data_IF_481651735461
#
_entry.id   IF_481651735461
#
_cell.length_a   1.000
_cell.length_b   1.000
_cell.length_c   1.000
_cell.angle_alpha   90.00
_cell.angle_beta   90.00
_cell.angle_gamma   90.00
#
_symmetry.space_group_name_H-M   'P 1'
#
loop_
_entity.id
_entity.type
_entity.pdbx_description
1 polymer ?
#
# COMPACT_ATOMS: atom_id res chain seq x y z
N UNK A 1 48.90 91.91 -39.12
CA UNK A 1 50.49 92.19 -39.80
C UNK A 1 50.39 90.81 -41.05
N UNK A 2 50.77 91.40 -42.22
CA UNK A 2 51.31 90.92 -43.39
C UNK A 2 51.36 89.17 -43.50
N UNK A 3 51.46 88.57 -44.22
CA UNK A 3 51.41 88.83 -45.50
C UNK A 3 51.30 87.58 -46.29
N UNK A 4 50.49 87.46 -47.65
CA UNK A 4 50.72 87.09 -49.12
C UNK A 4 51.40 85.83 -49.24
N UNK A 5 50.77 84.94 -50.21
CA UNK A 5 50.53 85.44 -51.67
C UNK A 5 51.05 83.42 -52.54
N UNK A 6 49.84 83.35 -53.38
CA UNK A 6 50.17 83.29 -54.76
C UNK A 6 50.78 81.83 -55.00
N UNK A 7 50.80 80.94 -55.98
CA UNK A 7 49.93 80.85 -57.41
C UNK A 7 50.81 79.26 -58.07
N UNK A 8 50.08 78.45 -58.84
CA UNK A 8 49.47 78.64 -59.97
C UNK A 8 50.09 77.31 -60.68
N UNK A 9 48.87 77.01 -61.12
CA UNK A 9 48.99 76.00 -61.95
C UNK A 9 49.77 74.71 -62.57
N UNK A 10 49.06 73.48 -62.31
CA UNK A 10 48.64 73.55 -64.46
C UNK A 10 48.84 72.10 -64.47
N UNK A 11 47.56 71.70 -65.49
CA UNK A 11 47.61 70.85 -66.22
C UNK A 11 47.07 69.21 -65.66
N UNK A 12 45.82 68.85 -66.01
CA UNK A 12 45.91 68.12 -67.45
C UNK A 12 46.48 66.72 -67.84
N UNK A 13 44.91 65.67 -67.70
CA UNK A 13 45.47 64.55 -68.97
C UNK A 13 44.91 63.19 -68.10
N UNK A 14 44.13 62.87 -68.29
CA UNK A 14 44.08 61.36 -68.52
C UNK A 14 42.85 60.36 -67.71
N UNK A 15 42.23 60.23 -68.32
CA UNK A 15 40.68 59.37 -67.87
C UNK A 15 41.39 57.60 -68.51
N UNK A 16 40.87 56.51 -67.67
CA UNK A 16 40.88 55.44 -67.68
C UNK A 16 39.82 55.06 -66.91
N UNK A 17 38.48 54.45 -67.43
CA UNK A 17 37.47 53.85 -66.53
C UNK A 17 38.21 52.47 -66.01
N UNK A 18 38.05 51.85 -64.83
CA UNK A 18 37.92 50.46 -64.61
C UNK A 18 37.00 51.06 -63.70
N UNK A 19 35.64 49.56 -64.22
CA UNK A 19 34.37 49.35 -63.83
C UNK A 19 34.98 47.69 -62.72
N UNK A 20 34.68 48.62 -61.56
CA UNK A 20 34.98 46.97 -60.42
C UNK A 20 33.48 46.59 -60.43
N UNK A 21 33.38 45.74 -60.85
CA UNK A 21 31.99 44.83 -59.91
C UNK A 21 32.28 44.90 -58.73
N UNK A 22 31.16 45.61 -58.13
CA UNK A 22 31.13 45.33 -56.84
C UNK A 22 30.17 44.12 -56.23
N UNK A 23 30.57 43.09 -55.84
CA UNK A 23 30.30 41.68 -55.64
C UNK A 23 29.23 42.55 -54.40
N UNK A 24 28.15 42.63 -54.49
CA UNK A 24 27.33 42.55 -53.36
C UNK A 24 27.37 41.47 -52.23
N UNK A 25 28.09 41.88 -51.28
CA UNK A 25 28.26 40.77 -50.24
C UNK A 25 26.83 40.90 -49.70
N UNK A 26 25.84 39.98 -50.03
CA UNK A 26 24.57 39.37 -49.30
C UNK A 26 25.42 39.45 -47.73
N UNK A 27 24.60 40.75 -47.52
CA UNK A 27 24.50 41.30 -45.97
C UNK A 27 24.56 39.39 -44.80
N UNK A 28 25.07 39.57 -44.13
CA UNK A 28 25.08 38.52 -42.60
C UNK A 28 23.51 38.56 -42.45
N UNK A 29 22.59 36.93 -42.46
CA UNK A 29 21.57 37.38 -41.86
C UNK A 29 21.41 37.55 -40.83
N UNK A 30 21.25 38.45 -40.29
CA UNK A 30 20.87 38.73 -38.64
C UNK A 30 20.58 37.38 -38.07
N UNK A 31 21.61 36.95 -36.77
CA UNK A 31 21.33 36.18 -35.90
C UNK A 31 20.61 36.11 -35.26
N UNK A 32 19.20 35.36 -35.13
CA UNK A 32 18.00 35.69 -34.24
C UNK A 32 18.25 34.88 -32.81
N UNK A 33 17.62 35.42 -32.21
CA UNK A 33 18.19 34.86 -30.62
C UNK A 33 16.80 34.14 -30.29
N UNK A 34 17.33 32.65 -30.33
CA UNK A 34 15.96 31.52 -29.85
C UNK A 34 16.05 31.24 -28.16
N UNK A 35 14.60 31.16 -27.62
CA UNK A 35 14.73 30.48 -26.24
C UNK A 35 14.69 28.95 -26.46
N UNK A 36 15.46 27.77 -25.82
CA UNK A 36 15.56 26.72 -26.23
C UNK A 36 16.00 25.78 -24.81
N UNK A 37 15.07 24.69 -24.87
CA UNK A 37 16.06 23.71 -24.11
C UNK A 37 16.58 22.28 -24.83
N UNK A 38 16.89 21.59 -23.62
CA UNK A 38 17.60 20.40 -23.63
C UNK A 38 16.16 19.27 -23.35
N UNK A 39 15.97 18.69 -23.92
CA UNK A 39 15.08 17.14 -23.84
C UNK A 39 15.46 16.08 -22.99
N UNK A 40 15.46 16.25 -21.54
CA UNK A 40 15.73 15.44 -20.64
C UNK A 40 14.72 14.04 -20.55
N UNK A 41 14.81 12.67 -20.40
CA UNK A 41 13.90 11.64 -20.20
C UNK A 41 12.71 12.51 -19.20
N UNK A 42 11.93 12.65 -18.96
CA UNK A 42 10.96 13.00 -17.95
C UNK A 42 10.72 11.71 -17.62
N UNK A 43 11.11 10.90 -16.50
CA UNK A 43 9.99 9.92 -15.73
C UNK A 43 9.06 10.67 -15.72
N UNK A 44 7.83 10.30 -16.33
CA UNK A 44 6.46 10.44 -15.94
C UNK A 44 6.34 9.73 -14.51
N UNK A 45 6.70 10.13 -12.88
CA UNK A 45 6.73 9.80 -11.82
C UNK A 45 4.77 9.16 -11.77
N UNK A 46 4.96 8.02 -11.79
CA UNK A 46 3.59 7.09 -12.26
C UNK A 46 2.88 7.99 -11.05
N UNK A 47 1.50 8.26 -10.62
CA UNK A 47 1.18 8.76 -9.81
C UNK A 47 1.19 8.00 -8.76
N UNK A 48 1.43 8.80 -7.24
CA UNK A 48 2.09 7.99 -6.44
C UNK A 48 1.26 8.18 -5.12
N UNK A 49 0.78 7.16 -4.67
CA UNK A 49 0.11 6.92 -3.60
C UNK A 49 1.22 6.74 -2.33
N UNK A 50 0.62 7.21 -1.29
CA UNK A 50 1.07 7.32 0.38
C UNK A 50 0.44 6.37 1.22
N UNK A 51 1.34 5.51 1.87
CA UNK A 51 0.28 4.95 2.90
C UNK A 51 1.25 4.30 3.86
N UNK A 52 0.72 3.17 4.73
CA UNK A 52 1.67 2.48 5.60
C UNK A 52 1.64 1.47 5.76
N UNK A 53 2.89 0.14 6.13
CA UNK A 53 3.33 -0.99 6.28
C UNK A 53 1.99 -1.41 6.66
N UNK A 54 1.26 -2.81 7.08
CA UNK A 54 0.22 -3.20 7.88
C UNK A 54 0.42 -4.62 7.74
N UNK A 55 0.36 -5.10 9.17
CA UNK A 55 -0.07 -6.94 8.90
C UNK A 55 -1.17 -7.12 8.02
N UNK A 56 -1.32 -8.30 7.42
CA UNK A 56 -2.00 -8.86 6.64
C UNK A 56 -3.36 -9.36 7.93
N UNK A 57 -2.87 -10.05 8.87
CA UNK A 57 -3.57 -10.94 9.73
C UNK A 57 -3.13 -10.14 11.18
N UNK A 58 -3.95 -9.25 11.37
CA UNK A 58 -4.07 -8.96 13.13
C UNK A 58 -5.40 -9.44 13.96
N UNK A 59 -5.03 -9.56 15.13
CA UNK A 59 -6.05 -10.32 15.82
C UNK A 59 -6.57 -9.36 16.94
N UNK A 60 -7.15 -8.87 17.62
CA UNK A 60 -7.70 -8.52 18.97
C UNK A 60 -8.32 -9.79 19.55
N UNK A 61 -7.32 -9.83 20.46
CA UNK A 61 -8.12 -10.55 21.79
C UNK A 61 -8.42 -10.23 23.01
N UNK A 62 -9.74 -11.15 23.35
CA UNK A 62 -10.37 -10.36 24.78
C UNK A 62 -10.90 -11.73 25.55
N UNK A 63 -11.03 -11.46 26.73
CA UNK A 63 -11.72 -12.18 27.64
C UNK A 63 -13.42 -12.61 26.85
N UNK A 64 -13.88 -13.70 27.21
CA UNK A 64 -15.28 -14.04 26.58
C UNK A 64 -16.11 -13.66 28.48
N UNK A 65 -15.49 -13.88 29.49
CA UNK A 65 -16.29 -13.64 30.92
C UNK A 65 -15.50 -12.57 31.36
N UNK A 66 -16.32 -11.85 32.19
CA UNK A 66 -16.51 -10.56 32.94
C UNK A 66 -15.07 -11.26 34.18
N UNK A 67 -13.79 -10.25 34.59
CA UNK A 67 -13.18 -10.52 35.34
C UNK A 67 -12.03 -9.49 35.42
N UNK A 68 -11.57 -9.46 36.68
CA UNK A 68 -10.38 -8.69 37.27
C UNK A 68 -9.37 -8.89 36.05
N UNK A 69 -7.95 -8.45 35.32
CA UNK A 69 -6.98 -8.93 35.33
C UNK A 69 -6.05 -8.76 35.95
N UNK A 70 -5.39 -10.16 36.19
CA UNK A 70 -4.57 -10.17 37.31
C UNK A 70 -3.23 -10.65 36.62
N UNK A 71 -2.86 -11.33 35.47
CA UNK A 71 -1.70 -10.95 34.84
C UNK A 71 -1.45 -11.00 33.48
N UNK A 72 -0.57 -9.97 32.70
CA UNK A 72 -0.42 -10.06 31.62
C UNK A 72 0.67 -10.50 31.04
N UNK A 73 1.44 -10.89 30.86
CA UNK A 73 3.24 -11.20 30.80
C UNK A 73 4.00 -10.83 29.19
N UNK A 74 3.07 -10.35 28.36
CA UNK A 74 3.49 -10.12 27.66
C UNK A 74 3.26 -8.11 27.01
N UNK A 75 4.36 -7.67 26.33
CA UNK A 75 4.50 -6.21 26.12
C UNK A 75 4.03 -6.24 24.71
N UNK A 76 3.58 -4.83 24.43
CA UNK A 76 4.14 -4.02 22.85
C UNK A 76 5.58 -4.66 22.50
N UNK A 77 5.77 -5.35 21.45
CA UNK A 77 6.63 -5.59 20.78
C UNK A 77 7.58 -6.99 21.19
N UNK A 78 7.03 -7.84 22.10
CA UNK A 78 6.78 -9.44 22.56
C UNK A 78 6.49 -10.23 21.34
N UNK A 79 7.59 -11.01 20.90
CA UNK A 79 7.26 -12.28 20.10
C UNK A 79 6.45 -13.26 20.88
N UNK A 80 5.07 -13.69 20.51
CA UNK A 80 4.25 -14.77 21.05
C UNK A 80 4.31 -16.05 20.18
N UNK A 81 4.10 -17.23 21.00
CA UNK A 81 3.84 -18.16 19.98
C UNK A 81 2.61 -19.03 20.24
N UNK A 82 1.85 -20.04 19.03
CA UNK A 82 0.67 -20.13 19.13
C UNK A 82 0.45 -20.93 20.82
N UNK A 83 -0.61 -20.73 21.17
CA UNK A 83 -0.90 -21.71 22.72
C UNK A 83 -0.28 -20.67 23.59
N UNK A 84 0.55 -19.60 23.65
CA UNK A 84 0.79 -19.10 24.31
C UNK A 84 0.04 -18.28 25.39
N UNK A 85 -0.02 -18.31 26.69
CA UNK A 85 -1.12 -17.31 27.46
C UNK A 85 -0.51 -16.08 27.42
N UNK A 86 -1.63 -15.03 27.08
CA UNK A 86 -1.04 -13.68 27.06
C UNK A 86 -1.80 -12.48 28.23
N UNK A 87 -3.00 -13.26 28.57
CA UNK A 87 -3.77 -12.69 29.62
C UNK A 87 -4.52 -13.68 30.52
N UNK A 88 -4.60 -13.44 31.71
CA UNK A 88 -5.49 -14.23 32.50
C UNK A 88 -6.21 -13.36 33.92
N UNK A 89 -7.47 -14.08 34.18
CA UNK A 89 -8.63 -12.79 35.11
C UNK A 89 -8.41 -13.97 36.20
N UNK A 90 -9.30 -13.45 37.47
CA UNK A 90 -9.10 -13.93 38.37
C UNK A 90 -10.39 -15.09 38.40
N UNK A 91 -9.61 -16.40 38.35
CA UNK A 91 -10.27 -17.95 38.39
C UNK A 91 -11.12 -18.32 39.30
N UNK A 92 -11.15 -17.34 40.37
CA UNK A 92 -11.39 -17.94 41.67
C UNK A 92 -12.94 -18.68 41.45
N UNK A 93 -14.05 -17.28 41.16
CA UNK A 93 -14.88 -17.79 41.00
C UNK A 93 -15.51 -18.75 39.95
N UNK A 94 -14.87 -18.82 38.97
CA UNK A 94 -14.96 -20.18 37.66
C UNK A 94 -14.74 -21.07 38.35
N UNK A 95 -13.41 -21.35 39.32
CA UNK A 95 -12.97 -22.78 39.80
C UNK A 95 -14.18 -23.14 41.11
N UNK A 96 -14.74 -22.45 41.71
CA UNK A 96 -15.90 -22.75 42.50
C UNK A 96 -16.82 -23.11 41.97
N UNK A 97 -17.39 -23.19 40.71
CA UNK A 97 -18.88 -23.27 39.81
C UNK A 97 -17.60 -24.72 39.23
N UNK A 98 -16.94 -25.01 38.92
CA UNK A 98 -15.85 -26.05 38.43
C UNK A 98 -16.11 -27.16 39.67
N UNK A 99 -15.69 -27.01 40.59
CA UNK A 99 -16.08 -27.39 41.90
C UNK A 99 -17.30 -27.61 42.31
N UNK A 100 -18.38 -27.09 42.42
CA UNK A 100 -19.78 -27.66 42.26
C UNK A 100 -20.47 -28.23 41.89
N UNK A 101 -20.16 -28.63 40.31
CA UNK A 101 -20.33 -29.07 38.77
C UNK A 101 -20.13 -30.35 39.45
N UNK A 102 -18.96 -30.25 39.83
CA UNK A 102 -17.86 -31.67 40.11
C UNK A 102 -18.96 -32.27 41.10
N UNK A 103 -18.67 -31.58 42.22
CA UNK A 103 -19.68 -32.54 43.29
C UNK A 103 -20.90 -32.79 43.15
N UNK A 104 -21.92 -32.01 42.49
CA UNK A 104 -23.34 -32.66 41.66
C UNK A 104 -22.95 -34.19 40.70
N UNK A 105 -21.88 -34.56 40.00
CA UNK A 105 -21.95 -35.28 39.32
C UNK A 105 -21.41 -36.58 39.80
N UNK A 106 -20.35 -36.57 41.26
CA UNK A 106 -20.44 -37.24 41.91
C UNK A 106 -21.39 -38.22 42.69
N UNK A 107 -22.51 -37.22 43.25
CA UNK A 107 -23.94 -37.21 43.60
C UNK A 107 -25.02 -38.14 42.54
N UNK A 108 -24.63 -37.77 41.28
CA UNK A 108 -25.43 -38.52 40.47
C UNK A 108 -24.62 -39.87 40.36
N UNK A 109 -23.48 -39.89 40.07
CA UNK A 109 -23.19 -41.17 39.87
C UNK A 109 -23.19 -41.81 40.99
N UNK A 110 -23.25 -41.54 42.28
CA UNK A 110 -23.50 -42.26 43.23
C UNK A 110 -25.20 -43.14 43.50
N UNK A 111 -26.15 -42.43 43.04
CA UNK A 111 -27.68 -42.56 42.96
C UNK A 111 -28.03 -43.53 41.74
N UNK A 112 -26.99 -43.32 40.51
CA UNK A 112 -27.14 -44.47 39.43
C UNK A 112 -26.67 -45.55 40.67
N UNK A 113 -25.41 -45.47 40.86
CA UNK A 113 -24.81 -47.18 41.66
C UNK A 113 -25.73 -47.57 42.01
N UNK A 114 -26.63 -46.63 43.29
CA UNK A 114 -27.45 -47.35 43.97
C UNK A 114 -28.75 -48.10 43.20
N UNK A 115 -29.25 -47.06 42.18
CA UNK A 115 -30.07 -47.71 40.98
C UNK A 115 -30.03 -48.92 40.39
N UNK A 116 -28.67 -49.07 40.24
CA UNK A 116 -28.40 -50.24 39.26
C UNK A 116 -28.32 -51.39 40.38
N UNK A 117 -27.89 -51.32 41.70
CA UNK A 117 -27.72 -52.08 42.60
C UNK A 117 -29.46 -52.76 42.80
N UNK A 118 -30.30 -51.76 42.91
CA UNK A 118 -31.65 -51.76 43.42
C UNK A 118 -32.09 -53.10 42.21
N UNK A 119 -31.62 -52.49 41.04
CA UNK A 119 -32.32 -53.01 39.67
C UNK A 119 -32.22 -54.24 39.48
N UNK A 120 -30.75 -54.68 39.88
CA UNK A 120 -30.16 -55.88 39.96
C UNK A 120 -30.82 -57.09 41.37
N UNK A 121 -30.86 -56.49 42.14
CA UNK A 121 -31.67 -57.31 43.29
C UNK A 121 -33.12 -57.78 42.71
N UNK A 122 -33.70 -56.55 41.71
CA UNK A 122 -35.15 -56.67 41.68
C UNK A 122 -35.24 -57.88 40.33
N UNK A 123 -34.04 -57.89 39.68
CA UNK A 123 -34.02 -58.79 38.43
C UNK A 123 -33.87 -59.90 38.96
N UNK A 124 -32.84 -60.64 40.26
CA UNK A 124 -32.69 -61.79 40.52
C UNK A 124 -34.17 -62.33 41.41
N UNK A 125 -34.91 -61.44 42.11
CA UNK A 125 -35.93 -61.83 42.86
C UNK A 125 -37.35 -62.03 41.90
N UNK A 126 -37.64 -61.46 40.58
CA UNK A 126 -38.39 -62.01 39.80
C UNK A 126 -38.20 -63.49 39.15
N UNK A 127 -36.94 -64.20 38.77
CA UNK A 127 -36.58 -65.24 38.71
C UNK A 127 -36.75 -66.64 39.82
N UNK A 128 -37.06 -65.88 41.18
CA UNK A 128 -37.60 -66.74 42.04
C UNK A 128 -39.11 -66.40 42.62
N UNK A 129 -39.52 -65.47 42.14
CA UNK A 129 -41.18 -65.42 42.24
C UNK A 129 -41.08 -64.86 43.35
N UNK A 130 -40.23 -63.95 44.02
CA UNK A 130 -40.33 -63.60 45.17
C UNK A 130 -40.30 -61.72 44.99
N UNK A 131 -40.68 -61.26 43.87
CA UNK A 131 -41.22 -60.26 43.03
C UNK A 131 -42.11 -60.29 42.28
N UNK A 132 -43.11 -58.86 42.07
CA UNK A 132 -43.69 -58.32 40.74
C UNK A 132 -42.46 -58.30 39.86
N UNK A 133 -43.01 -58.27 38.44
CA UNK A 133 -42.81 -57.68 37.08
C UNK A 133 -43.22 -56.26 37.25
N UNK A 134 -43.67 -55.79 37.59
CA UNK A 134 -44.01 -54.24 37.99
C UNK A 134 -42.73 -53.56 38.80
N UNK A 135 -42.52 -54.27 40.09
CA UNK A 135 -41.41 -53.61 40.95
C UNK A 135 -40.26 -53.37 39.69
N UNK A 136 -39.65 -54.70 39.25
CA UNK A 136 -38.75 -54.58 38.32
C UNK A 136 -38.28 -53.19 36.97
N UNK A 137 -40.05 -52.88 36.72
CA UNK A 137 -40.00 -51.91 35.93
C UNK A 137 -39.76 -50.94 36.18
N UNK A 138 -40.25 -50.36 37.67
CA UNK A 138 -40.04 -49.56 38.29
C UNK A 138 -38.19 -49.38 38.44
N UNK A 139 -38.00 -50.26 39.17
CA UNK A 139 -36.75 -50.52 39.00
C UNK A 139 -35.54 -49.88 37.99
N UNK A 140 -36.24 -50.14 36.52
CA UNK A 140 -35.07 -50.07 35.31
C UNK A 140 -35.49 -48.60 34.98
N UNK A 141 -36.70 -48.34 35.39
CA UNK A 141 -36.93 -47.01 35.37
C UNK A 141 -36.32 -45.96 36.13
N UNK A 142 -36.59 -46.34 37.85
CA UNK A 142 -35.52 -45.52 38.46
C UNK A 142 -33.85 -45.72 37.92
N UNK A 143 -33.14 -46.30 37.35
CA UNK A 143 -31.68 -46.61 37.02
C UNK A 143 -31.80 -46.28 35.65
N UNK A 144 -32.80 -45.34 34.86
CA UNK A 144 -32.91 -45.22 33.60
C UNK A 144 -32.59 -42.99 33.82
N UNK A 145 -33.56 -43.03 34.67
CA UNK A 145 -33.44 -41.75 35.11
C UNK A 145 -32.15 -41.07 35.60
N UNK A 146 -31.58 -42.09 36.55
CA UNK A 146 -30.34 -41.74 37.45
C UNK A 146 -29.26 -41.55 36.37
N UNK A 147 -29.53 -42.49 35.38
CA UNK A 147 -28.44 -42.37 34.43
C UNK A 147 -28.61 -41.23 33.44
N UNK A 148 -29.68 -40.69 32.99
CA UNK A 148 -30.09 -39.37 32.69
C UNK A 148 -29.46 -38.01 32.99
N UNK A 149 -29.53 -38.56 34.94
CA UNK A 149 -28.59 -37.34 35.86
C UNK A 149 -27.57 -37.39 35.54
N UNK A 150 -27.21 -38.26 35.71
CA UNK A 150 -25.06 -38.63 35.39
C UNK A 150 -24.75 -37.95 33.96
N UNK A 151 -25.66 -37.99 33.19
CA UNK A 151 -25.26 -37.39 31.55
C UNK A 151 -25.55 -36.12 31.80
N UNK A 152 -26.30 -35.53 32.50
CA UNK A 152 -27.26 -34.05 32.38
C UNK A 152 -25.59 -33.64 33.27
N UNK A 153 -25.42 -33.96 34.50
CA UNK A 153 -24.42 -33.70 35.79
C UNK A 153 -23.02 -33.33 34.73
N UNK A 154 -22.32 -34.35 34.12
CA UNK A 154 -21.57 -34.90 33.24
C UNK A 154 -21.09 -32.80 32.11
N UNK A 155 -22.41 -32.99 31.26
CA UNK A 155 -22.49 -31.84 30.77
C UNK A 155 -22.54 -30.89 31.30
N UNK A 156 -23.16 -30.38 32.53
CA UNK A 156 -22.63 -29.12 33.20
C UNK A 156 -21.54 -29.03 33.62
N UNK A 157 -20.22 -30.39 34.24
CA UNK A 157 -19.34 -30.65 34.48
C UNK A 157 -17.93 -29.69 33.45
N UNK A 158 -18.65 -29.77 31.90
CA UNK A 158 -17.55 -30.00 30.91
C UNK A 158 -18.03 -28.51 30.93
N UNK A 159 -19.52 -27.78 30.94
CA UNK A 159 -19.63 -26.34 30.49
C UNK A 159 -18.85 -25.56 31.50
N UNK A 160 -18.67 -25.40 32.73
CA UNK A 160 -18.09 -25.30 33.87
C UNK A 160 -16.60 -25.35 33.74
N UNK A 161 -15.59 -26.24 33.27
CA UNK A 161 -14.50 -26.27 32.72
C UNK A 161 -14.64 -25.71 31.75
N UNK A 162 -14.89 -25.39 30.53
CA UNK A 162 -15.08 -25.25 29.50
C UNK A 162 -14.91 -23.41 29.77
N UNK A 163 -15.74 -22.41 30.55
CA UNK A 163 -16.15 -21.46 31.26
C UNK A 163 -14.62 -20.97 31.78
N UNK A 164 -14.15 -22.10 32.87
CA UNK A 164 -12.79 -21.33 33.70
C UNK A 164 -11.84 -21.42 32.52
N UNK A 165 -11.60 -22.21 31.12
CA UNK A 165 -10.61 -22.20 30.45
C UNK A 165 -10.57 -20.27 29.76
N UNK A 166 -11.84 -19.37 29.85
CA UNK A 166 -11.97 -18.59 29.24
C UNK A 166 -11.40 -17.57 30.19
N UNK A 167 -11.00 -17.94 31.25
CA UNK A 167 -9.84 -16.96 32.56
C UNK A 167 -8.96 -16.42 31.60
N UNK A 168 -8.02 -17.40 30.45
CA UNK A 168 -6.56 -17.06 29.86
C UNK A 168 -7.50 -16.99 28.54
N UNK A 169 -6.42 -16.03 28.29
CA UNK A 169 -6.14 -15.62 26.90
C UNK A 169 -5.36 -16.04 26.49
N UNK A 170 -5.32 -16.81 25.26
CA UNK A 170 -3.88 -17.70 24.64
C UNK A 170 -4.14 -17.20 23.08
N UNK A 171 -2.52 -17.11 22.57
CA UNK A 171 -2.41 -16.66 20.83
C UNK A 171 -3.06 -17.75 20.49
N UNK A 172 -3.75 -17.56 19.05
CA UNK A 172 -4.29 -18.50 18.21
C UNK A 172 -2.76 -18.83 17.18
N UNK A 173 -1.67 -17.89 16.92
CA UNK A 173 -1.03 -18.46 15.87
C UNK A 173 0.37 -17.64 16.32
N UNK A 174 1.32 -18.11 15.87
CA UNK A 174 2.96 -16.70 16.54
C UNK A 174 2.73 -15.88 15.52
N UNK A 175 3.40 -14.84 16.85
CA UNK A 175 3.27 -13.21 15.94
C UNK A 175 3.95 -12.29 17.09
N UNK A 176 3.85 -10.97 16.53
CA UNK A 176 4.24 -10.02 17.72
C UNK A 176 2.79 -9.08 18.10
N UNK A 177 3.13 -8.41 19.44
CA UNK A 177 2.02 -7.98 20.20
C UNK A 177 2.29 -6.54 19.71
N UNK A 178 1.23 -6.03 19.36
CA UNK A 178 1.12 -4.79 18.55
C UNK A 178 0.87 -3.37 19.15
N UNK A 179 -0.29 -3.97 20.12
CA UNK A 179 -1.22 -2.90 21.02
C UNK A 179 -1.58 -4.20 22.27
N UNK A 180 -1.28 -3.09 23.48
CA UNK A 180 -2.20 -3.27 24.59
C UNK A 180 -3.06 -2.49 25.06
N UNK A 181 -4.37 -3.15 25.37
CA UNK A 181 -5.97 -2.52 25.54
C UNK A 181 -6.20 -2.53 26.94
N UNK A 182 -5.56 -3.39 27.87
CA UNK A 182 -6.08 -3.34 29.43
C UNK A 182 -4.71 -3.47 30.36
N UNK A 183 -4.70 -2.93 31.52
CA UNK A 183 -3.89 -3.00 32.88
C UNK A 183 -4.09 -4.20 33.26
N UNK A 184 -3.26 -4.86 34.07
CA UNK A 184 -3.16 -5.49 35.54
C UNK A 184 -3.77 -4.83 36.91
N UNK A 185 -4.90 -5.82 36.84
CA UNK A 185 -5.53 -4.92 37.94
C UNK A 185 -6.91 -4.40 37.31
N UNK A 186 -7.24 -4.02 36.29
CA UNK A 186 -8.36 -3.30 36.08
C UNK A 186 -9.63 -4.58 35.44
N UNK A 187 -10.85 -4.65 35.21
CA UNK A 187 -11.66 -4.74 35.06
C UNK A 187 -12.13 -5.00 33.83
N UNK A 188 -11.92 -6.14 33.53
CA UNK A 188 -12.64 -6.32 31.72
C UNK A 188 -13.46 -6.86 31.55
N UNK A 189 -14.51 -6.52 30.90
CA UNK A 189 -15.47 -6.95 30.08
C UNK A 189 -15.49 -7.94 28.87
N UNK A 190 -16.28 -8.87 28.67
CA UNK A 190 -16.35 -9.81 27.80
C UNK A 190 -16.21 -9.26 26.35
N UNK A 191 -15.29 -9.32 25.21
CA UNK A 191 -15.17 -8.68 24.03
C UNK A 191 -14.23 -7.55 23.72
N UNK A 192 -13.86 -6.76 25.40
CA UNK A 192 -12.60 -6.17 25.67
C UNK A 192 -11.65 -6.32 25.17
N UNK A 193 -10.88 -5.46 24.22
CA UNK A 193 -9.44 -6.00 23.46
C UNK A 193 -8.63 -5.80 24.91
N UNK A 194 -7.67 -7.23 24.87
CA UNK A 194 -6.45 -6.61 25.66
C UNK A 194 -5.66 -6.58 25.31
N UNK A 195 -4.88 -7.19 24.29
CA UNK A 195 -3.70 -7.43 23.42
C UNK A 195 -4.23 -7.44 21.78
N UNK A 196 -3.41 -7.27 20.88
CA UNK A 196 -3.64 -7.20 19.74
C UNK A 196 -2.10 -7.86 19.24
N UNK A 197 -2.82 -9.37 18.64
CA UNK A 197 -1.26 -10.01 18.19
C UNK A 197 -1.50 -9.61 16.69
N UNK A 198 -0.15 -9.13 15.68
CA UNK A 198 0.02 -9.58 14.48
C UNK A 198 1.05 -10.58 14.18
N UNK A 199 0.92 -11.16 12.59
CA UNK A 199 1.79 -12.03 11.95
C UNK A 199 2.37 -10.38 11.09
N UNK A 200 4.03 -10.87 11.49
CA UNK A 200 5.05 -10.20 11.10
C UNK A 200 6.04 -10.43 9.85
N UNK A 201 5.51 -11.54 9.47
CA UNK A 201 5.95 -12.38 8.01
C UNK A 201 5.15 -12.09 6.98
N UNK A 202 3.77 -11.99 7.27
CA UNK A 202 2.85 -11.41 5.95
C UNK A 202 2.50 -9.81 6.22
N UNK A 203 3.38 -8.84 5.39
CA UNK A 203 2.72 -7.53 4.92
C UNK A 203 2.10 -6.89 3.95
N UNK A 204 1.21 -6.43 4.13
CA UNK A 204 0.63 -5.29 2.90
C UNK A 204 1.00 -3.70 3.11
N UNK A 205 0.90 -3.20 2.05
CA UNK A 205 1.07 -1.63 1.86
C UNK A 205 -0.57 -1.31 1.48
N UNK A 206 -0.65 -0.25 2.90
CA UNK A 206 -2.14 0.06 2.82
C UNK A 206 -2.00 1.72 2.44
N UNK A 207 -2.56 1.87 1.41
CA UNK A 207 -2.62 3.29 0.29
C UNK A 207 -4.45 3.51 0.73
N UNK A 208 -4.20 4.70 0.29
CA UNK A 208 -5.29 5.43 0.30
C UNK A 208 -5.39 5.82 -0.98
N UNK A 209 -6.38 6.24 -2.00
CA UNK A 209 -5.97 6.69 -3.82
C UNK A 209 -7.43 7.70 -3.88
N UNK A 210 -7.26 8.85 -4.86
CA UNK A 210 -8.68 9.47 -5.20
C UNK A 210 -8.49 8.78 -6.14
N UNK A 211 -10.36 9.45 -6.81
CA UNK A 211 -10.97 9.38 -7.77
C UNK A 211 -10.14 9.44 -9.13
N UNK A 212 -9.36 10.03 -8.97
CA UNK A 212 -8.57 10.88 -9.95
C UNK A 212 -7.32 10.14 -10.63
N UNK A 213 -7.58 9.03 -10.02
CA UNK A 213 -6.40 7.54 -10.83
C UNK A 213 -6.27 7.13 -12.06
N UNK A 214 -5.52 7.45 -12.59
CA UNK A 214 -5.40 7.58 -13.91
C UNK A 214 -6.00 6.11 -14.74
N UNK A 215 -6.02 4.88 -14.24
CA UNK A 215 -5.97 3.49 -14.67
C UNK A 215 -7.14 3.16 -13.86
N UNK A 216 -8.01 2.23 -13.99
CA UNK A 216 -8.84 1.27 -13.28
C UNK A 216 -8.26 0.69 -12.20
N UNK A 217 -8.88 0.42 -11.03
CA UNK A 217 -8.15 -0.11 -10.28
C UNK A 217 -8.98 -1.19 -10.14
N UNK A 218 -8.02 -2.19 -10.17
CA UNK A 218 -8.23 -3.83 -10.25
C UNK A 218 -7.37 -4.74 -9.34
N UNK A 219 -7.86 -5.67 -9.41
CA UNK A 219 -7.02 -6.77 -8.41
C UNK A 219 -6.02 -7.26 -9.27
N UNK A 220 -5.06 -7.75 -8.40
CA UNK A 220 -3.82 -8.36 -9.05
C UNK A 220 -2.81 -6.97 -9.78
N UNK A 221 -3.28 -5.61 -9.66
CA UNK A 221 -2.73 -4.28 -10.37
C UNK A 221 -1.34 -4.22 -9.76
N UNK A 222 0.06 -4.68 -10.61
CA UNK A 222 1.20 -4.48 -9.84
C UNK A 222 1.35 -3.30 -9.55
N UNK A 223 2.10 -2.85 -8.30
CA UNK A 223 2.63 -1.99 -7.83
C UNK A 223 4.02 -2.00 -7.66
N UNK A 224 4.56 -1.07 -7.74
CA UNK A 224 6.35 -0.88 -6.83
C UNK A 224 5.87 -0.07 -5.74
N UNK A 225 6.46 -0.60 -4.00
CA UNK A 225 6.34 -0.06 -3.00
C UNK A 225 7.91 0.61 -2.72
N UNK A 226 7.92 1.66 -2.41
CA UNK A 226 9.00 2.36 -1.78
C UNK A 226 9.08 2.22 -0.17
N UNK A 227 9.95 2.22 0.69
CA UNK A 227 10.16 3.23 2.03
C UNK A 227 10.29 4.54 1.60
N UNK A 228 9.36 5.58 2.06
CA UNK A 228 9.77 7.11 1.88
C UNK A 228 11.14 7.24 2.42
N UNK A 229 11.55 6.86 3.84
CA UNK A 229 13.01 7.41 4.04
C UNK A 229 13.91 6.66 3.66
N UNK A 230 13.84 5.62 2.88
CA UNK A 230 14.88 4.96 2.10
C UNK A 230 14.21 4.73 0.54
N UNK A 231 14.16 5.53 -0.63
CA UNK A 231 13.71 5.04 -1.79
C UNK A 231 14.28 3.92 -2.40
N UNK A 232 15.53 4.16 -2.28
CA UNK A 232 15.94 2.76 -2.78
C UNK A 232 15.55 1.18 -2.30
N UNK A 233 15.30 1.69 -1.41
CA UNK A 233 14.67 -0.11 -0.54
C UNK A 233 12.89 0.13 -1.09
N UNK A 234 12.66 -0.95 -2.58
CA UNK A 234 11.50 -1.12 -3.42
C UNK A 234 11.38 -2.34 -3.18
N UNK A 235 9.99 -2.61 -2.95
CA UNK A 235 9.68 -4.36 -3.36
C UNK A 235 8.56 -4.24 -4.21
N UNK A 236 7.92 -5.23 -4.83
CA UNK A 236 6.53 -5.04 -5.63
C UNK A 236 5.73 -6.11 -5.15
N UNK A 237 4.64 -5.55 -5.32
CA UNK A 237 3.33 -5.66 -5.16
C UNK A 237 2.27 -5.93 -5.61
N UNK A 238 0.85 -6.43 -5.10
CA UNK A 238 -0.22 -6.61 -6.26
C UNK A 238 -1.62 -5.99 -4.94
N UNK A 239 -2.14 -5.54 -6.47
CA UNK A 239 -3.31 -5.41 -5.21
C UNK A 239 -3.89 -6.31 -4.67
N UNK A 240 -4.31 -6.51 -3.56
CA UNK A 240 -5.58 -7.78 -2.79
C UNK A 240 -6.40 -7.32 -3.02
N UNK A 241 -6.81 -6.12 -2.33
CA UNK A 241 -8.62 -5.44 -1.71
C UNK A 241 -8.10 -4.30 -1.67
N UNK A 242 -9.34 -4.18 -2.69
CA UNK A 242 -9.90 -2.26 -3.04
C UNK A 242 -11.09 -2.28 -1.98
N UNK A 243 -11.42 -1.55 -1.13
CA UNK A 243 -12.66 -0.99 -0.76
C UNK A 243 -13.66 -0.64 -1.69
N UNK A 244 -15.03 -1.18 -1.35
CA UNK A 244 -16.04 -0.80 -2.24
C UNK A 244 -16.85 0.32 -2.19
N UNK A 245 -16.38 1.33 -1.03
CA UNK A 245 -16.71 2.21 -0.34
C UNK A 245 -15.49 3.44 -1.21
N UNK A 246 -15.67 4.80 -0.80
CA UNK A 246 -14.36 5.46 -0.85
C UNK A 246 -14.86 6.03 0.85
N UNK A 247 -13.81 6.39 1.59
CA UNK A 247 -14.06 7.25 2.91
C UNK A 247 -14.76 8.64 3.06
N UNK A 248 -16.31 8.60 3.18
CA UNK A 248 -16.78 9.87 3.25
C UNK A 248 -16.35 11.43 3.62
N UNK A 249 -14.97 11.06 4.18
CA UNK A 249 -14.55 12.44 4.57
C UNK A 249 -13.18 12.87 4.03
N UNK A 250 -12.73 12.07 3.25
CA UNK A 250 -11.55 12.17 2.39
C UNK A 250 -11.59 12.09 1.10
N UNK A 251 -12.75 11.14 0.65
CA UNK A 251 -13.19 10.58 -0.36
C UNK A 251 -11.85 9.79 -1.01
N UNK A 252 -11.29 9.21 -0.37
CA UNK A 252 -10.17 8.40 -0.94
C UNK A 252 -10.61 6.69 -0.81
N UNK A 253 -10.22 6.29 -1.31
CA UNK A 253 -10.47 4.36 -1.63
C UNK A 253 -9.27 4.01 -1.03
N UNK A 254 -9.44 2.91 0.04
CA UNK A 254 -8.54 2.45 0.53
C UNK A 254 -8.05 0.70 -0.55
N UNK A 255 -6.67 0.68 -0.78
CA UNK A 255 -6.21 -0.35 -1.23
C UNK A 255 -5.57 -0.98 -0.62
N UNK A 256 -5.42 -2.50 -0.82
CA UNK A 256 -3.75 -3.30 -0.01
C UNK A 256 -3.57 -3.65 -0.89
N UNK A 257 -2.03 -3.58 -1.08
CA UNK A 257 -1.36 -4.35 -1.76
C UNK A 257 -0.05 -5.23 -0.73
N UNK A 258 -0.87 -6.86 -1.76
CA UNK A 258 0.25 -7.99 -1.16
C UNK A 258 1.58 -7.46 -1.46
N UNK A 259 2.48 -7.46 -0.28
CA UNK A 259 4.30 -6.81 -0.89
C UNK A 259 4.62 -8.81 -0.81
N UNK A 260 5.53 -8.83 -2.09
CA UNK A 260 6.43 -9.70 -2.53
C UNK A 260 7.60 -10.24 -1.37
N UNK A 261 7.78 -10.49 -0.49
CA UNK A 261 8.99 -10.96 0.36
C UNK A 261 9.58 -9.78 0.98
N UNK A 262 8.94 -8.81 1.14
CA UNK A 262 9.64 -7.18 2.43
C UNK A 262 10.59 -7.80 3.27
N UNK A 263 11.75 -7.13 2.91
CA UNK A 263 12.52 -7.16 3.61
C UNK A 263 12.44 -6.24 5.91
N UNK A 264 13.39 -6.80 5.57
CA UNK A 264 13.24 -6.42 7.41
C UNK A 264 13.26 -4.74 7.55
N UNK A 265 12.94 -4.00 6.75
CA UNK A 265 13.23 -2.21 6.94
C UNK A 265 11.27 -1.96 6.32
N UNK A 266 10.95 -2.96 5.81
CA UNK A 266 9.32 -2.75 5.74
C UNK A 266 8.86 -3.23 6.97
N UNK A 267 9.46 -2.25 8.05
CA UNK A 267 8.33 -2.55 9.69
C UNK A 267 7.15 -2.03 9.41
N UNK A 268 6.30 -3.16 10.23
CA UNK A 268 4.58 -2.21 10.58
C UNK A 268 4.93 -0.87 11.24
N UNK A 269 4.22 -0.33 10.03
CA UNK A 269 3.67 1.41 10.96
C UNK A 269 4.77 2.22 10.48
N UNK A 270 5.39 1.37 9.30
CA UNK A 270 6.40 2.52 8.53
C UNK A 270 5.79 2.91 7.05
N UNK A 271 5.89 4.27 6.98
CA UNK A 271 5.13 5.20 5.43
C UNK A 271 5.98 4.50 4.25
N UNK A 272 5.22 4.39 3.03
CA UNK A 272 5.27 3.91 2.33
C UNK A 272 4.99 4.77 1.24
N UNK A 273 5.49 4.68 0.00
CA UNK A 273 5.06 4.94 -1.35
C UNK A 273 4.84 3.76 -2.31
N UNK A 274 3.86 4.02 -2.94
CA UNK A 274 3.31 3.09 -4.05
C UNK A 274 3.43 4.10 -5.55
N UNK A 275 3.51 3.16 -6.34
CA UNK A 275 4.03 3.55 -7.81
C UNK A 275 3.22 2.45 -8.67
N UNK A 276 2.49 3.29 -9.49
CA UNK A 276 1.85 2.06 -10.53
C UNK A 276 2.64 1.56 -11.42
N UNK A 277 2.34 -0.02 -11.38
CA UNK A 277 3.17 -0.33 -12.33
C UNK A 277 4.49 -0.81 -12.90
N UNK A 278 5.31 -1.09 -13.84
CA UNK A 278 6.32 -1.28 -14.59
C UNK A 278 7.06 0.52 -14.73
N UNK A 279 7.89 0.63 -14.55
CA UNK A 279 9.15 1.57 -14.90
C UNK A 279 8.63 1.74 -16.31
N UNK A 280 8.11 2.87 -16.55
CA UNK A 280 7.34 2.93 -17.76
C UNK A 280 8.95 3.69 -18.31
N UNK A 281 9.06 3.39 -19.62
CA UNK A 281 10.42 3.68 -20.48
C UNK A 281 10.41 5.15 -20.17
N UNK A 282 11.67 5.70 -19.60
CA UNK A 282 11.67 7.53 -20.12
C UNK A 282 10.76 7.88 -21.35
N UNK A 283 10.22 8.74 -20.92
CA UNK A 283 9.80 9.60 -22.05
C UNK A 283 9.94 10.90 -22.51
N UNK A 284 10.34 11.38 -23.68
CA UNK A 284 10.44 12.58 -23.92
C UNK A 284 9.29 13.56 -24.06
N UNK A 285 9.45 14.87 -22.91
CA UNK A 285 8.02 15.58 -23.17
C UNK A 285 8.46 16.60 -24.06
N UNK A 286 7.58 17.27 -25.16
CA UNK A 286 7.65 18.58 -25.90
C UNK A 286 6.68 19.83 -25.21
N UNK A 287 6.99 20.45 -24.99
CA UNK A 287 5.95 21.54 -24.71
C UNK A 287 5.08 22.07 -25.61
N UNK A 288 3.91 22.48 -25.72
CA UNK A 288 3.31 22.92 -26.86
C UNK A 288 3.69 23.82 -27.11
N UNK A 289 4.82 24.69 -27.19
CA UNK A 289 4.97 25.94 -27.95
C UNK A 289 6.19 25.88 -28.24
N UNK A 290 6.91 24.64 -28.39
CA UNK A 290 7.80 23.77 -29.73
C UNK A 290 7.71 23.09 -30.60
N UNK A 291 6.58 23.27 -30.80
CA UNK A 291 5.54 21.85 -31.93
C UNK A 291 5.13 23.13 -32.66
N UNK A 292 5.17 22.92 -34.00
CA UNK A 292 5.03 23.38 -35.08
C UNK A 292 3.84 22.25 -35.84
N UNK A 293 3.06 22.41 -35.94
CA UNK A 293 2.21 21.72 -36.92
C UNK A 293 1.97 22.18 -37.94
N UNK A 294 2.42 21.72 -39.10
CA UNK A 294 2.33 21.92 -40.76
C UNK A 294 1.85 20.76 -41.52
N UNK A 295 1.09 20.94 -42.19
CA UNK A 295 0.97 20.29 -43.36
C UNK A 295 0.09 18.80 -42.69
N UNK A 296 -0.66 18.80 -41.97
CA UNK A 296 -1.35 17.67 -40.62
C UNK A 296 -0.10 16.63 -40.33
N UNK A 297 1.19 17.44 -40.39
CA UNK A 297 2.26 17.00 -39.30
C UNK A 297 2.66 17.51 -38.05
N UNK A 298 3.53 16.75 -37.35
CA UNK A 298 4.27 17.63 -36.19
C UNK A 298 5.94 17.45 -36.10
N UNK A 299 5.91 18.99 -36.07
CA UNK A 299 7.44 19.34 -36.28
C UNK A 299 8.03 20.15 -35.33
N UNK A 300 9.02 19.67 -34.92
CA UNK A 300 10.11 20.53 -33.82
C UNK A 300 11.31 20.84 -34.67
N UNK A 301 11.94 22.27 -34.02
CA UNK A 301 13.23 22.67 -34.57
C UNK A 301 14.24 22.12 -33.25
N UNK A 302 15.21 22.02 -34.18
CA UNK A 302 16.08 21.14 -32.99
C UNK A 302 17.62 21.57 -33.43
N UNK A 303 18.39 22.29 -32.93
CA UNK A 303 19.44 22.75 -32.79
C UNK A 303 20.63 22.08 -32.86
N UNK A 304 21.26 22.38 -33.56
CA UNK A 304 22.71 21.83 -33.63
C UNK A 304 23.68 22.88 -32.97
N UNK A 305 24.07 22.09 -31.60
CA UNK A 305 25.06 23.42 -30.76
C UNK A 305 26.02 23.45 -31.87
N UNK A 306 27.35 22.43 -31.93
CA UNK A 306 28.62 23.05 -32.59
C UNK A 306 28.32 23.83 -34.01
N UNK A 307 27.58 23.71 -35.01
CA UNK A 307 26.86 24.81 -36.33
C UNK A 307 26.29 25.79 -35.70
N UNK A 308 25.09 25.87 -34.49
CA UNK A 308 24.86 27.07 -34.11
C UNK A 308 23.48 27.06 -35.41
N UNK A 309 23.16 26.31 -35.86
CA UNK A 309 22.19 25.94 -36.65
C UNK A 309 20.79 25.05 -36.46
N UNK A 310 19.15 25.63 -36.89
CA UNK A 310 18.51 24.36 -36.55
C UNK A 310 18.36 23.98 -37.72
N UNK A 311 17.17 22.90 -37.62
CA UNK A 311 17.03 21.81 -38.38
C UNK A 311 14.86 21.61 -38.39
N UNK A 312 14.36 21.12 -38.90
CA UNK A 312 13.00 20.50 -38.78
C UNK A 312 12.90 19.31 -38.62
N UNK A 313 13.09 18.73 -37.04
CA UNK A 313 12.52 17.32 -37.65
C UNK A 313 10.89 17.21 -37.52
N UNK A 314 10.71 15.88 -37.91
CA UNK A 314 9.18 15.67 -38.20
C UNK A 314 9.10 14.45 -36.51
N UNK A 315 8.34 14.37 -36.08
CA UNK A 315 8.05 14.18 -34.64
C UNK A 315 5.93 13.48 -34.78
N UNK A 316 6.51 12.41 -33.59
CA UNK A 316 5.07 11.87 -33.61
C UNK A 316 5.08 11.89 -32.05
N UNK A 317 4.19 12.40 -31.88
CA UNK A 317 3.03 13.14 -30.57
C UNK A 317 2.22 11.66 -30.34
N UNK A 318 2.22 11.89 -28.98
CA UNK A 318 1.59 10.99 -28.41
C UNK A 318 0.39 11.75 -26.69
N UNK A 319 -0.72 12.05 -26.84
CA UNK A 319 -1.46 12.41 -25.65
C UNK A 319 -1.88 14.08 -25.94
N UNK A 320 -1.98 14.48 -24.58
CA UNK A 320 -2.72 16.25 -24.70
C UNK A 320 -1.40 16.75 -25.14
N UNK A 321 -1.99 18.28 -25.88
CA UNK A 321 -1.39 19.12 -26.61
C UNK A 321 -0.31 19.58 -25.74
N UNK A 322 -0.99 20.23 -24.53
CA UNK A 322 -0.66 20.63 -23.03
C UNK A 322 0.68 19.97 -22.64
N UNK A 323 1.43 18.99 -23.02
CA UNK A 323 2.65 18.32 -22.98
C UNK A 323 2.71 17.29 -23.76
N UNK A 324 2.76 16.93 -24.90
CA UNK A 324 2.94 15.80 -25.95
C UNK A 324 4.13 14.88 -25.60
N UNK A 325 3.50 13.11 -25.30
CA UNK A 325 4.45 12.63 -25.63
C UNK A 325 5.32 12.68 -26.55
N UNK A 326 6.61 12.42 -27.22
CA UNK A 326 7.13 12.01 -28.20
C UNK A 326 7.15 10.66 -27.93
N UNK A 327 6.25 9.86 -29.54
CA UNK A 327 6.77 8.58 -29.72
C UNK A 327 8.15 8.12 -30.33
N UNK A 328 8.33 8.88 -31.38
CA UNK A 328 9.69 8.98 -32.20
C UNK A 328 10.43 9.85 -32.70
N UNK A 329 11.33 10.18 -33.37
CA UNK A 329 11.51 11.66 -33.89
C UNK A 329 12.58 11.87 -33.40
N UNK A 330 13.04 12.29 -32.16
CA UNK A 330 13.74 13.05 -31.01
C UNK A 330 14.69 12.21 -30.17
N UNK A 331 15.40 12.30 -29.98
CA UNK A 331 16.84 11.45 -29.34
C UNK A 331 16.64 12.29 -27.79
N UNK A 332 17.47 11.22 -26.47
CA UNK A 332 17.34 12.36 -25.82
C UNK A 332 18.56 13.21 -25.47
N UNK A 333 18.48 14.13 -25.03
CA UNK A 333 19.43 15.64 -24.75
C UNK A 333 19.13 16.38 -26.09
N UNK A 334 18.82 16.10 -27.01
CA UNK A 334 18.30 16.83 -28.24
C UNK A 334 17.71 18.23 -27.64
N UNK A 335 17.97 19.73 -28.15
CA UNK A 335 18.39 20.71 -27.65
C UNK A 335 17.27 21.55 -28.63
N UNK A 336 15.76 22.06 -28.45
CA UNK A 336 14.43 21.94 -29.47
C UNK A 336 14.41 23.39 -28.98
N UNK A 337 13.91 23.91 -29.88
CA UNK A 337 13.48 25.41 -29.91
C UNK A 337 12.01 25.43 -29.04
N UNK A 338 11.98 26.62 -28.51
CA UNK A 338 10.91 26.88 -27.65
C UNK A 338 10.12 27.77 -27.77
N UNK A 339 10.34 28.97 -28.30
CA UNK A 339 10.04 30.58 -28.94
C UNK A 339 10.61 30.56 -29.93
N UNK A 340 10.12 31.30 -31.12
CA UNK A 340 9.82 31.86 -32.01
C UNK A 340 9.84 30.75 -33.49
N UNK A 341 8.93 29.93 -33.28
CA UNK A 341 9.07 28.69 -34.16
C UNK A 341 8.66 28.77 -35.25
N UNK A 342 7.92 29.77 -35.53
CA UNK A 342 6.95 30.14 -37.23
C UNK A 342 7.96 31.26 -37.71
N UNK A 343 8.70 31.11 -36.97
CA UNK A 343 9.92 32.44 -38.23
C UNK A 343 11.44 31.58 -38.57
N UNK A 344 11.61 31.06 -37.99
CA UNK A 344 12.60 29.84 -38.56
C UNK A 344 12.57 29.18 -40.26
N UNK A 345 13.98 29.11 -40.07
CA UNK A 345 13.35 29.01 -41.86
C UNK A 345 15.49 27.30 -41.30
N UNK A 346 15.04 26.34 -42.41
CA UNK A 346 15.91 25.41 -41.77
C UNK A 346 17.71 25.53 -42.38
N UNK A 347 18.34 25.25 -41.51
CA UNK A 347 20.08 25.76 -41.24
C UNK A 347 20.04 26.91 -41.45
N UNK A 348 18.89 27.76 -40.74
CA UNK A 348 19.49 29.33 -40.36
C UNK A 348 20.54 29.53 -39.18
N UNK A 349 21.14 30.09 -39.47
CA UNK A 349 21.99 30.79 -37.75
C UNK A 349 21.38 31.22 -36.77
N UNK A 350 21.26 30.57 -35.42
CA UNK A 350 20.35 31.42 -34.35
C UNK A 350 21.54 31.37 -33.26
N UNK A 351 21.23 32.33 -32.37
CA UNK A 351 21.48 32.77 -31.26
C UNK A 351 20.99 32.12 -29.84
N UNK A 352 21.59 30.79 -29.36
CA UNK A 352 21.43 30.33 -28.12
C UNK A 352 20.95 31.22 -26.84
N UNK A 353 19.83 31.62 -26.25
CA UNK A 353 19.90 32.40 -25.02
C UNK A 353 19.96 31.81 -23.71
N UNK A 354 20.71 31.80 -22.83
CA UNK A 354 20.71 30.19 -21.90
C UNK A 354 19.44 30.23 -21.31
N UNK A 355 18.88 28.64 -21.21
CA UNK A 355 18.00 28.29 -20.29
C UNK A 355 17.10 29.28 -19.35
N UNK A 356 15.87 29.01 -19.51
CA UNK A 356 14.95 29.23 -18.55
C UNK A 356 14.39 27.91 -18.33
N UNK A 357 14.70 27.27 -17.35
CA UNK A 357 14.28 25.86 -16.17
C UNK A 357 12.72 26.36 -16.52
N UNK A 358 11.83 25.33 -16.67
CA UNK A 358 10.84 25.36 -16.57
C UNK A 358 9.86 25.67 -14.89
#
# INVERSE_FOLDING_TARGET
MKRRAMIAAGTFVSALAMAGCQQDAKAPEPVRPVLSMVLEPSRTDGMVAVGVVEPQYKTNLAFRVLGRLTARPVSVGDLVSEGQTVGTIDPTALELTVRAARAELTKAEAQLATAKATEQRQRTLVTTDATTKQTLDNAEQARAGAAASVAHAQANLIKATEQRGYAQIKVDFAGVVTAVGAEVGQVVSPGQNVVTVARPDIREAVIDIGEDFPVPLEIDLPFTVGLQLLPAVQVEGKVREIAPQADPVTRLRRVRIALNNPPESFRLGTTVTAKLGKAQSPTLRVPASAVLAKDGANFVWVVDQPASTVSLHKVDLAGDPAGARVSGGLAPGARIVTAGIHSLTPGQHVRINKDQKP
#
